data_IF_984440948167
#
_entry.id   IF_984440948167
#
_cell.length_a   1.000
_cell.length_b   1.000
_cell.length_c   1.000
_cell.angle_alpha   90.00
_cell.angle_beta   90.00
_cell.angle_gamma   90.00
#
_symmetry.space_group_name_H-M   'P 1'
#
loop_
_entity.id
_entity.type
_entity.pdbx_description
1 polymer ?
#
# COMPACT_ATOMS: atom_id res chain seq x y z
N UNK A 1 21.79 -0.53 -11.21
CA UNK A 1 21.85 0.00 -9.68
C UNK A 1 20.43 0.45 -9.42
N UNK A 2 19.60 -1.32 -9.26
CA UNK A 2 18.55 -0.85 -8.56
C UNK A 2 17.84 -1.61 -8.59
N UNK A 3 18.35 -2.83 -7.73
CA UNK A 3 18.07 -4.07 -6.88
C UNK A 3 17.39 -3.58 -5.78
N UNK A 4 18.80 -3.13 -4.82
CA UNK A 4 19.20 -2.77 -3.82
C UNK A 4 18.05 -2.06 -3.19
N UNK A 5 17.90 -0.49 -3.61
CA UNK A 5 16.41 0.11 -3.39
C UNK A 5 15.39 0.10 -3.65
N UNK A 6 15.16 -1.06 -4.47
CA UNK A 6 13.95 -1.52 -4.17
C UNK A 6 13.46 -2.50 -3.02
N UNK A 7 14.74 -3.43 -3.00
CA UNK A 7 14.11 -4.73 -1.71
C UNK A 7 14.09 -3.58 -0.30
N UNK A 8 15.04 -2.61 -0.48
CA UNK A 8 14.76 -1.75 0.72
C UNK A 8 13.23 -1.26 1.23
N UNK A 9 13.20 -0.49 -0.49
CA UNK A 9 11.53 0.21 -0.09
C UNK A 9 10.68 -0.97 0.32
N UNK A 10 10.99 -2.24 -0.62
CA UNK A 10 9.43 -3.45 -0.14
C UNK A 10 9.58 -3.88 1.38
N UNK A 11 10.99 -3.70 1.73
CA UNK A 11 11.06 -3.68 3.50
C UNK A 11 10.54 -3.03 4.36
N UNK A 12 10.48 -1.48 3.76
CA UNK A 12 10.03 -0.13 4.29
C UNK A 12 8.77 -0.26 4.58
N UNK A 13 8.08 -1.05 3.32
CA UNK A 13 6.77 -1.01 3.21
C UNK A 13 5.64 -1.89 3.87
N UNK A 14 6.00 -2.78 3.71
CA UNK A 14 5.58 -4.29 4.74
C UNK A 14 5.78 -3.80 6.25
N UNK A 15 6.85 -3.68 6.32
CA UNK A 15 7.17 -3.36 8.50
C UNK A 15 6.28 -1.84 8.56
N UNK A 16 6.49 -0.79 7.67
CA UNK A 16 5.60 0.34 8.54
C UNK A 16 4.62 1.02 7.52
N UNK A 17 4.87 0.82 6.10
CA UNK A 17 4.04 2.27 5.48
C UNK A 17 2.62 1.37 5.32
N UNK A 18 2.34 -0.03 4.86
CA UNK A 18 1.31 -1.11 4.94
C UNK A 18 0.51 -0.68 6.37
N UNK A 19 1.22 -1.20 7.39
CA UNK A 19 0.51 -1.07 8.85
C UNK A 19 0.05 0.35 8.97
N UNK A 20 0.67 0.89 8.94
CA UNK A 20 0.14 2.42 9.17
C UNK A 20 -0.70 3.47 8.21
N UNK A 21 -0.76 3.24 6.89
CA UNK A 21 -1.72 2.75 6.10
C UNK A 21 -2.96 2.31 6.76
N UNK A 22 -3.03 1.30 6.94
CA UNK A 22 -3.99 -0.14 7.28
C UNK A 22 -4.61 0.84 8.38
N UNK A 23 -4.08 1.37 9.69
CA UNK A 23 -4.66 2.11 10.76
C UNK A 23 -5.38 3.27 10.58
N UNK A 24 -4.84 3.69 9.61
CA UNK A 24 -5.67 5.15 9.28
C UNK A 24 -6.70 5.16 8.30
N UNK A 25 -6.54 3.72 7.43
CA UNK A 25 -8.28 4.11 6.38
C UNK A 25 -9.27 3.38 7.18
N UNK A 26 -9.03 3.05 8.13
CA UNK A 26 -10.71 2.49 9.17
C UNK A 26 -11.15 0.64 8.40
N UNK A 27 -9.99 0.32 7.92
CA UNK A 27 -10.04 -1.16 7.61
C UNK A 27 -9.90 -1.93 8.50
N UNK A 28 -10.67 -2.96 8.46
CA UNK A 28 -10.40 -4.29 9.94
C UNK A 28 -9.46 -5.01 9.48
N UNK A 29 -8.44 -5.55 10.19
CA UNK A 29 -7.50 -5.91 10.15
C UNK A 29 -8.25 -7.29 9.38
N UNK A 30 -7.56 -7.88 7.90
CA UNK A 30 -7.13 -8.76 7.28
C UNK A 30 -8.54 -8.54 6.24
N UNK A 31 -9.37 -7.31 6.32
CA UNK A 31 -10.27 -7.40 4.71
C UNK A 31 -9.42 -6.81 3.31
N UNK A 32 -8.03 -6.75 3.86
CA UNK A 32 -7.46 -5.86 2.49
C UNK A 32 -6.17 -6.54 2.64
N UNK A 33 -5.63 -7.23 1.43
CA UNK A 33 -4.20 -7.24 1.97
C UNK A 33 -3.64 -6.87 0.53
N UNK A 34 -2.57 -6.60 0.39
CA UNK A 34 -1.03 -5.83 -0.43
C UNK A 34 -0.97 -6.95 -0.34
N UNK A 35 -0.46 -8.27 -2.19
CA UNK A 35 0.30 -8.35 -2.54
C UNK A 35 1.81 -8.66 -2.42
N UNK A 36 2.88 -9.35 -2.33
CA UNK A 36 4.04 -8.66 -2.75
C UNK A 36 4.59 -8.57 -3.54
N UNK A 37 3.87 -9.36 -4.85
CA UNK A 37 4.16 -9.05 -6.76
C UNK A 37 3.32 -7.75 -6.82
N UNK A 38 2.26 -7.17 -6.30
CA UNK A 38 1.72 -5.92 -6.65
C UNK A 38 2.15 -4.90 -5.58
N UNK A 39 3.09 -4.99 -4.45
CA UNK A 39 3.73 -4.03 -4.09
C UNK A 39 5.14 -3.74 -4.66
N UNK A 40 5.76 -4.82 -5.04
CA UNK A 40 6.92 -4.86 -6.20
C UNK A 40 6.26 -4.49 -7.28
N UNK A 41 5.35 -4.08 -7.83
CA UNK A 41 5.05 -3.71 -9.36
C UNK A 41 4.97 -2.07 -9.18
N UNK A 42 4.18 -1.61 -8.18
CA UNK A 42 3.88 -0.16 -8.00
C UNK A 42 5.46 0.39 -7.25
N UNK A 43 6.15 -0.40 -6.63
CA UNK A 43 7.72 0.43 -6.35
C UNK A 43 8.61 0.46 -8.30
N UNK A 44 8.28 -0.43 -8.68
CA UNK A 44 9.10 -0.84 -10.01
C UNK A 44 8.17 0.19 -10.99
N UNK A 45 7.21 0.85 -10.93
CA UNK A 45 6.62 1.36 -12.01
C UNK A 45 6.42 2.36 -11.75
N UNK A 46 5.99 3.06 -10.09
CA UNK A 46 5.55 3.96 -9.81
C UNK A 46 6.02 4.97 -8.67
N UNK A 47 7.26 4.21 -8.33
CA UNK A 47 8.02 4.53 -6.99
C UNK A 47 9.81 4.82 -7.66
N UNK A 48 10.15 5.67 -8.30
CA UNK A 48 11.39 5.96 -9.22
C UNK A 48 12.18 6.62 -8.22
N UNK A 49 11.64 7.58 -6.97
CA UNK A 49 11.99 8.48 -5.85
C UNK A 49 13.55 7.54 -5.62
N UNK A 50 14.39 8.38 -4.56
CA UNK A 50 15.27 8.39 -3.87
C UNK A 50 14.82 7.95 -2.81
N UNK A 51 14.04 8.35 -1.96
CA UNK A 51 12.39 7.73 -0.87
C UNK A 51 11.86 7.01 -0.76
N UNK A 52 10.78 7.40 -0.29
CA UNK A 52 9.30 5.99 -0.28
C UNK A 52 7.86 7.15 -0.15
N UNK A 53 8.48 8.12 -0.13
CA UNK A 53 6.95 9.55 0.01
C UNK A 53 6.34 9.06 -0.92
N UNK A 54 6.10 8.85 -2.08
CA UNK A 54 5.49 8.35 -3.22
C UNK A 54 4.92 6.73 -3.24
N UNK A 55 6.20 5.96 -2.85
CA UNK A 55 5.77 5.02 -2.18
C UNK A 55 4.26 4.75 -0.99
N UNK A 56 4.52 5.57 -0.53
CA UNK A 56 3.62 5.97 0.80
C UNK A 56 2.13 6.25 0.61
N UNK A 57 2.08 7.17 -0.16
CA UNK A 57 1.08 8.01 -0.87
C UNK A 57 0.67 6.62 -2.11
N UNK A 58 0.90 5.85 -2.82
CA UNK A 58 0.48 5.19 -3.76
C UNK A 58 -0.24 4.15 -2.48
N UNK A 59 0.25 3.42 -1.85
CA UNK A 59 -0.23 2.81 -0.21
C UNK A 59 -2.03 3.37 0.51
N UNK A 60 -1.09 4.20 0.75
CA UNK A 60 -2.50 5.07 1.16
C UNK A 60 -4.06 5.49 0.05
N UNK A 61 -3.39 5.69 -0.54
CA UNK A 61 -4.26 6.27 -1.84
C UNK A 61 -5.06 4.87 -2.11
N UNK A 62 -4.58 3.55 -2.50
CA UNK A 62 -4.65 1.94 -2.74
C UNK A 62 -5.84 1.68 -1.89
N UNK A 63 -5.44 1.74 -0.31
CA UNK A 63 -6.22 1.68 0.75
C UNK A 63 -7.66 2.15 0.56
N UNK A 64 -7.18 3.50 0.77
CA UNK A 64 -8.52 4.27 0.84
C UNK A 64 -9.64 4.21 0.15
N UNK A 65 -9.14 4.09 -1.29
CA UNK A 65 -10.60 3.76 -2.44
C UNK A 65 -10.85 2.38 -1.94
N UNK A 66 -10.03 1.10 -1.18
CA UNK A 66 -10.58 -0.31 -1.34
C UNK A 66 -11.33 0.06 -0.04
N UNK A 67 -11.18 0.77 1.12
CA UNK A 67 -12.02 1.39 2.05
C UNK A 67 -13.65 1.61 1.92
N UNK A 68 -13.30 2.63 0.96
CA UNK A 68 -14.49 3.32 0.56
C UNK A 68 -15.22 2.12 -0.56
N UNK A 69 -14.97 1.82 -1.07
CA UNK A 69 -15.66 0.61 -2.19
C UNK A 69 -16.35 -0.64 -0.92
N UNK A 70 -15.51 -0.90 0.23
CA UNK A 70 -15.84 -1.97 0.59
C UNK A 70 -17.07 -1.66 1.32
N UNK A 71 -17.05 0.19 2.16
CA UNK A 71 -18.23 0.48 2.48
C UNK A 71 -19.41 0.79 2.11
N UNK A 72 -19.36 0.89 0.48
CA UNK A 72 -20.43 0.87 -0.38
C UNK A 72 -21.43 -0.39 -0.45
N UNK A 73 -20.76 -1.50 -1.08
CA UNK A 73 -21.00 -3.41 -0.54
C UNK A 73 -21.97 -2.98 0.47
N UNK A 74 -21.25 -2.94 1.74
CA UNK A 74 -21.50 -3.35 2.93
C UNK A 74 -23.02 -2.33 2.91
N UNK A 75 -23.03 -1.18 2.98
CA UNK A 75 -24.69 -0.16 2.58
C UNK A 75 -25.56 -1.02 1.75
N UNK A 76 -25.32 -2.03 0.73
CA UNK A 76 -26.24 -2.50 -0.29
C UNK A 76 -26.95 -3.60 0.54
N UNK A 77 -26.73 -4.36 1.52
CA UNK A 77 -27.01 -5.68 2.02
C UNK A 77 -27.66 -5.30 3.42
#
# INVERSE_FOLDING_TARGET
>A
VSGCISEEKEAIAQNYLIPQAHSSSGLEEGQVLIETDALQSLIKWYCRESGVRNLQKHIEKVLSLLSFELNKYSKVY
#
